data_IF_922861731087
#
_entry.id   IF_922861731087
#
_cell.length_a   1.000
_cell.length_b   1.000
_cell.length_c   1.000
_cell.angle_alpha   90.00
_cell.angle_beta   90.00
_cell.angle_gamma   90.00
#
_symmetry.space_group_name_H-M   'P 1'
#
loop_
_entity.id
_entity.type
_entity.pdbx_description
1 polymer ?
#
# COMPACT_ATOMS: atom_id res chain seq x y z
N UNK A 1 -20.55 -18.97 19.92
CA UNK A 1 -19.97 -19.07 18.08
C UNK A 1 -19.35 -17.92 17.81
N UNK A 2 -17.78 -18.02 17.72
CA UNK A 2 -16.68 -17.22 17.24
C UNK A 2 -17.48 -17.18 15.44
N UNK A 3 -18.38 -15.84 15.12
CA UNK A 3 -18.33 -16.26 13.60
C UNK A 3 -16.96 -15.87 13.23
N UNK A 4 -16.59 -16.57 12.08
CA UNK A 4 -15.56 -17.11 11.48
C UNK A 4 -14.88 -15.55 10.98
N UNK A 5 -13.94 -14.98 12.12
CA UNK A 5 -13.96 -13.93 12.10
C UNK A 5 -12.45 -13.71 11.20
N UNK A 6 -12.77 -14.03 9.81
CA UNK A 6 -11.62 -14.43 8.91
C UNK A 6 -11.03 -12.33 8.96
N UNK A 7 -9.99 -11.90 9.51
CA UNK A 7 -9.53 -10.59 8.76
C UNK A 7 -9.69 -10.49 7.35
N UNK A 8 -10.39 -9.92 7.04
CA UNK A 8 -10.67 -9.35 5.52
C UNK A 8 -9.64 -8.46 5.12
N UNK A 9 -9.19 -8.34 4.03
CA UNK A 9 -8.45 -6.77 3.98
C UNK A 9 -9.20 -6.35 3.22
N UNK A 10 -10.41 -5.89 3.01
CA UNK A 10 -11.40 -5.00 1.72
C UNK A 10 -10.67 -3.51 2.64
N UNK A 11 -10.73 -3.37 3.55
CA UNK A 11 -10.46 -2.21 4.16
C UNK A 11 -8.85 -1.66 3.92
N UNK A 12 -8.14 -2.61 3.55
CA UNK A 12 -6.87 -2.08 3.28
C UNK A 12 -6.89 -0.97 2.20
N UNK A 13 -7.34 -1.08 1.20
CA UNK A 13 -7.33 -0.54 -0.07
C UNK A 13 -8.40 1.17 0.45
N UNK A 14 -8.91 1.33 1.07
CA UNK A 14 -9.68 2.76 1.19
C UNK A 14 -8.66 3.27 2.08
N UNK A 15 -8.14 2.32 2.90
CA UNK A 15 -6.96 2.88 3.99
C UNK A 15 -5.83 3.63 3.08
N UNK A 16 -5.54 3.02 2.25
CA UNK A 16 -4.30 3.53 1.19
C UNK A 16 -4.81 4.66 0.22
N UNK A 17 -5.96 4.93 -0.13
CA UNK A 17 -6.72 6.29 -0.76
C UNK A 17 -6.38 6.58 -0.20
N UNK A 18 -7.14 6.93 1.73
CA UNK A 18 -7.03 8.29 2.03
C UNK A 18 -5.86 8.67 2.67
N UNK A 19 -4.84 7.77 3.06
CA UNK A 19 -3.89 7.78 3.37
C UNK A 19 -2.58 8.44 2.22
N UNK A 20 -2.99 8.25 1.12
CA UNK A 20 -1.97 8.84 0.31
C UNK A 20 -2.49 10.34 -0.58
N UNK A 21 -3.49 10.81 0.25
CA UNK A 21 -4.20 12.06 -0.44
C UNK A 21 -4.47 12.27 -1.35
N UNK A 22 -4.74 10.96 -2.56
CA UNK A 22 -5.00 11.15 -4.46
C UNK A 22 -3.11 11.91 -4.89
N UNK A 23 -2.59 11.59 -4.33
CA UNK A 23 -0.64 11.82 -4.42
C UNK A 23 -0.30 10.67 -5.33
N UNK A 24 0.41 10.62 -6.65
CA UNK A 24 1.50 9.69 -6.62
C UNK A 24 2.82 9.74 -5.98
N UNK A 25 2.93 8.67 -4.87
CA UNK A 25 4.40 8.23 -4.35
C UNK A 25 4.93 7.58 -4.51
N UNK A 26 5.11 6.77 -5.89
CA UNK A 26 5.86 5.85 -6.73
C UNK A 26 7.50 6.03 -6.36
N UNK A 27 7.64 7.58 -6.58
CA UNK A 27 9.43 8.16 -6.21
C UNK A 27 9.85 7.38 -5.16
N UNK A 28 8.74 8.04 -4.21
CA UNK A 28 9.44 7.91 -2.41
C UNK A 28 9.60 6.27 -2.28
N UNK A 29 8.55 5.54 -2.65
CA UNK A 29 8.79 4.12 -2.72
C UNK A 29 9.68 3.14 -3.25
N UNK A 30 10.05 3.55 -4.50
CA UNK A 30 11.09 3.45 -5.47
C UNK A 30 12.14 3.47 -4.68
N UNK A 31 12.72 5.14 -4.44
CA UNK A 31 13.79 5.17 -3.47
C UNK A 31 13.87 4.80 -1.81
N UNK A 32 13.13 4.02 -1.72
CA UNK A 32 12.77 3.22 -0.39
C UNK A 32 12.65 1.60 -0.93
N UNK A 33 13.34 0.96 -2.05
CA UNK A 33 13.57 -0.21 -2.83
C UNK A 33 11.97 -0.98 -2.59
N UNK A 34 10.79 -0.66 -2.56
CA UNK A 34 9.57 -1.01 -2.72
C UNK A 34 9.39 -2.02 -4.02
N UNK A 35 10.27 -2.12 -4.82
CA UNK A 35 10.46 -2.75 -6.19
C UNK A 35 11.62 -3.48 -6.46
N UNK A 36 12.77 -3.59 -5.20
CA UNK A 36 13.73 -4.55 -5.08
C UNK A 36 13.42 -5.69 -5.55
N UNK A 37 14.30 -6.56 -5.86
CA UNK A 37 14.24 -8.03 -6.42
C UNK A 37 14.21 -9.05 -5.29
N UNK A 38 14.67 -8.14 -3.93
CA UNK A 38 13.85 -9.76 -3.10
C UNK A 38 12.92 -9.54 -2.82
N UNK A 39 11.91 -8.60 -3.13
CA UNK A 39 10.60 -9.08 -2.82
C UNK A 39 10.02 -9.68 -3.85
N UNK A 40 10.68 -10.20 -4.66
CA UNK A 40 9.77 -11.11 -5.58
C UNK A 40 8.43 -11.15 -5.84
N UNK A 41 7.57 -10.05 -6.05
CA UNK A 41 6.74 -9.00 -6.71
C UNK A 41 6.97 -7.80 -7.78
N UNK A 42 8.14 -8.09 -7.99
CA UNK A 42 8.89 -7.09 -8.95
C UNK A 42 8.46 -5.60 -8.26
N UNK A 43 7.94 -4.51 -9.41
CA UNK A 43 7.13 -3.76 -9.45
C UNK A 43 5.86 -3.50 -8.12
N UNK A 44 5.27 -4.65 -8.51
CA UNK A 44 3.77 -4.59 -7.45
C UNK A 44 3.50 -3.84 -6.55
N UNK A 45 4.47 -3.99 -5.75
CA UNK A 45 4.28 -3.03 -4.19
C UNK A 45 4.34 -1.49 -4.76
N UNK A 46 4.44 -0.85 -5.35
CA UNK A 46 4.50 0.34 -6.38
C UNK A 46 3.19 0.83 -6.66
N UNK A 47 2.45 -0.10 -6.62
CA UNK A 47 0.87 -0.18 -6.96
C UNK A 47 0.35 0.56 -5.50
N UNK A 48 1.07 0.24 -4.10
CA UNK A 48 0.10 0.91 -3.14
C UNK A 48 0.46 2.23 -2.82
N UNK A 49 1.62 2.81 -3.54
CA UNK A 49 1.88 3.91 -3.70
C UNK A 49 1.05 5.30 -4.40
N UNK A 50 0.58 4.63 -5.21
CA UNK A 50 -0.17 5.64 -5.74
C UNK A 50 -1.96 4.51 -6.06
N UNK A 51 -2.71 4.57 -5.19
CA UNK A 51 -3.69 3.74 -5.11
C UNK A 51 -4.52 4.26 -6.26
N UNK A 52 -4.84 5.77 -6.04
CA UNK A 52 -5.53 6.53 -6.69
C UNK A 52 -5.57 6.62 -8.39
N UNK A 53 -3.95 6.90 -8.78
CA UNK A 53 -3.60 6.56 -9.81
C UNK A 53 -3.86 4.95 -10.86
N UNK A 54 -3.93 3.73 -10.10
CA UNK A 54 -3.82 2.67 -10.64
C UNK A 54 -5.63 1.90 -9.86
N UNK A 55 -6.15 2.50 -9.47
CA UNK A 55 -7.47 1.75 -8.98
C UNK A 55 -7.75 0.94 -8.30
N UNK A 56 -6.90 0.77 -7.07
CA UNK A 56 -6.69 -0.76 -5.95
C UNK A 56 -8.34 -0.89 -5.63
N UNK A 57 -9.16 -1.44 -5.67
CA UNK A 57 -10.21 -1.62 -5.57
C UNK A 57 -10.29 -2.90 -4.37
N UNK A 58 -9.48 -4.06 -4.39
CA UNK A 58 -9.28 -5.17 -3.53
C UNK A 58 -7.54 -5.54 -3.79
N UNK A 59 -7.17 -5.83 -2.57
CA UNK A 59 -5.66 -6.23 -2.45
C UNK A 59 -5.85 -7.89 -2.65
N UNK A 60 -5.18 -8.46 -3.53
CA UNK A 60 -4.78 -9.83 -3.89
C UNK A 60 -3.92 -10.42 -2.96
N UNK A 61 -3.67 -11.71 -2.86
CA UNK A 61 -2.70 -12.91 -2.36
C UNK A 61 -1.28 -12.10 -2.55
N UNK A 62 -0.93 -12.10 -3.68
CA UNK A 62 0.55 -11.73 -4.15
C UNK A 62 1.02 -9.73 -3.78
N UNK A 63 -0.50 -9.04 -3.57
CA UNK A 63 0.13 -7.83 -2.82
C UNK A 63 0.28 -7.97 -1.22
N UNK A 64 -0.08 -9.03 -0.63
CA UNK A 64 -0.28 -9.53 0.73
C UNK A 64 1.58 -8.90 1.32
N UNK A 65 2.57 -9.34 0.12
CA UNK A 65 4.01 -9.59 0.53
C UNK A 65 4.01 -8.35 0.52
N UNK A 66 3.63 -7.31 0.17
CA UNK A 66 4.15 -5.57 0.08
C UNK A 66 3.40 -5.24 1.83
N UNK A 67 2.56 -5.94 2.15
CA UNK A 67 2.27 -5.30 3.96
C UNK A 67 3.63 -5.75 4.70
N UNK A 68 4.61 -6.43 4.05
CA UNK A 68 6.34 -6.26 5.20
C UNK A 68 6.61 -5.31 4.77
N UNK A 69 6.50 -4.36 4.07
CA UNK A 69 7.23 -3.10 3.96
C UNK A 69 5.83 -1.90 4.59
N UNK A 70 4.69 -2.07 4.98
CA UNK A 70 3.54 -1.22 5.52
C UNK A 70 4.32 -0.02 6.04
N UNK A 71 4.67 -0.18 7.07
CA UNK A 71 6.01 1.27 7.32
C UNK A 71 6.22 1.84 5.93
N UNK A 72 6.83 1.60 5.17
CA UNK A 72 7.50 2.27 3.98
C UNK A 72 6.28 3.48 3.22
N UNK A 73 5.60 1.96 3.18
CA UNK A 73 4.18 2.81 2.19
C UNK A 73 3.81 3.99 2.58
N UNK A 74 3.53 3.68 4.21
CA UNK A 74 2.77 5.04 5.03
C UNK A 74 3.69 5.81 5.38
N UNK A 75 4.92 5.80 5.10
CA UNK A 75 5.54 7.04 5.19
C UNK A 75 5.71 7.58 4.02
N UNK A 76 5.56 7.25 3.21
CA UNK A 76 5.52 7.65 1.75
C UNK A 76 3.90 8.47 1.38
N UNK A 77 3.10 7.85 2.14
CA UNK A 77 1.59 8.33 2.44
C UNK A 77 1.80 9.77 3.22
N UNK A 78 2.18 9.39 4.39
CA UNK A 78 2.70 10.04 5.47
C UNK A 78 3.31 12.12 4.82
N UNK A 79 3.40 11.90 3.84
CA UNK A 79 4.56 12.93 3.35
C UNK A 79 2.93 14.12 2.58
N UNK A 80 1.71 14.17 2.83
CA UNK A 80 0.53 14.69 3.05
C UNK A 80 0.05 14.99 3.74
N UNK A 81 0.19 14.06 4.87
CA UNK A 81 -0.66 14.75 6.17
C UNK A 81 0.24 15.81 6.71
N UNK A 82 -0.07 17.25 6.32
CA UNK A 82 0.04 18.05 7.63
C UNK A 82 -0.89 17.55 8.59
N UNK A 83 0.29 17.47 10.04
CA UNK A 83 -0.34 18.08 11.05
C UNK A 83 -1.23 19.05 11.09
N UNK A 84 -2.86 18.52 11.36
CA UNK A 84 -3.39 19.60 12.12
C UNK A 84 -3.30 20.28 13.93
#
# INVERSE_FOLDING_TARGET
MVLQNKCNMKHLSAILYCASQNRDNRKCCSDLDLNAPQLQVGSRCLRMCDPSGIAIEKLTKEDATCLFNWNVIMYCHHSGIREM
#
